data_IF_806233676315
#
_entry.id   IF_806233676315
#
_cell.length_a   1.000
_cell.length_b   1.000
_cell.length_c   1.000
_cell.angle_alpha   90.00
_cell.angle_beta   90.00
_cell.angle_gamma   90.00
#
_symmetry.space_group_name_H-M   'P 1'
#
loop_
_entity.id
_entity.type
_entity.pdbx_description
1 polymer ?
#
# COMPACT_ATOMS: atom_id res chain seq x y z
N UNK A 1 -31.25 16.97 9.27
CA UNK A 1 -30.34 16.20 9.77
C UNK A 1 -29.86 15.26 9.81
N UNK A 2 -30.59 13.81 9.51
CA UNK A 2 -30.33 12.40 9.61
C UNK A 2 -29.49 12.57 8.38
N UNK A 3 -30.00 13.02 6.78
CA UNK A 3 -29.32 13.47 5.86
C UNK A 3 -27.81 13.80 5.78
N UNK A 4 -27.61 14.53 6.69
CA UNK A 4 -26.49 15.43 6.71
C UNK A 4 -25.48 14.36 7.32
N UNK A 5 -26.07 13.94 8.49
CA UNK A 5 -24.80 13.02 8.85
C UNK A 5 -25.04 11.61 8.01
N UNK A 6 -25.98 11.33 7.36
CA UNK A 6 -25.46 9.85 6.58
C UNK A 6 -24.55 10.54 5.68
N UNK A 7 -24.55 11.76 4.93
CA UNK A 7 -23.79 12.24 3.59
C UNK A 7 -22.22 12.11 4.35
N UNK A 8 -22.05 12.62 5.68
CA UNK A 8 -20.47 12.81 6.59
C UNK A 8 -19.85 11.31 6.51
N UNK A 9 -20.92 10.90 7.20
CA UNK A 9 -20.50 9.28 7.41
C UNK A 9 -20.01 8.71 5.76
N UNK A 10 -20.79 8.83 4.91
CA UNK A 10 -20.79 8.12 3.55
C UNK A 10 -18.68 8.56 3.49
N UNK A 11 -18.88 10.06 3.15
CA UNK A 11 -17.28 10.36 2.80
C UNK A 11 -16.77 9.94 3.70
N UNK A 12 -16.28 10.14 5.13
CA UNK A 12 -15.82 9.47 6.29
C UNK A 12 -15.34 7.90 5.78
N UNK A 13 -15.85 6.98 4.60
CA UNK A 13 -15.94 5.96 4.66
C UNK A 13 -15.13 5.72 3.47
N UNK A 14 -15.16 6.35 2.61
CA UNK A 14 -14.38 6.88 1.18
C UNK A 14 -13.17 7.17 1.24
N UNK A 15 -12.58 8.01 2.33
CA UNK A 15 -11.37 9.02 2.87
C UNK A 15 -10.59 7.89 3.40
N UNK A 16 -10.84 6.12 3.68
CA UNK A 16 -10.51 5.49 4.27
C UNK A 16 -9.84 4.05 3.02
N UNK A 17 -10.40 4.18 1.74
CA UNK A 17 -10.04 3.11 0.80
C UNK A 17 -8.96 4.20 -0.49
N UNK A 18 -8.39 5.36 -0.19
CA UNK A 18 -7.53 5.78 -0.81
C UNK A 18 -5.58 5.13 -0.02
N UNK A 19 -5.71 4.65 1.22
CA UNK A 19 -4.69 4.83 1.67
C UNK A 19 -3.87 3.89 0.71
N UNK A 20 -2.52 3.69 0.75
CA UNK A 20 -1.97 3.01 0.69
C UNK A 20 -1.00 2.15 1.99
N UNK A 21 -1.25 1.43 1.74
CA UNK A 21 -1.12 0.18 3.23
C UNK A 21 0.05 -0.38 2.98
N UNK A 22 0.87 -0.25 3.84
CA UNK A 22 2.51 -1.06 3.44
C UNK A 22 1.98 -2.12 4.71
N UNK A 23 1.85 -3.67 3.84
CA UNK A 23 1.66 -4.48 4.67
C UNK A 23 2.90 -5.10 5.47
N UNK A 24 3.93 -4.52 4.83
CA UNK A 24 4.92 -5.00 5.15
C UNK A 24 6.35 -5.24 4.68
N UNK A 25 7.45 -5.73 5.10
CA UNK A 25 8.90 -5.48 4.75
C UNK A 25 10.04 -6.56 5.66
N UNK A 26 10.13 -7.04 4.17
CA UNK A 26 11.61 -7.93 4.60
C UNK A 26 12.79 -7.58 3.82
N UNK A 27 13.86 -8.15 4.53
CA UNK A 27 15.02 -8.05 3.80
C UNK A 27 15.81 -8.78 3.87
N UNK A 28 16.53 -9.11 2.87
CA UNK A 28 17.93 -10.15 2.37
C UNK A 28 19.03 -9.84 1.69
N UNK A 29 19.86 -9.07 2.44
CA UNK A 29 20.93 -9.06 2.30
C UNK A 29 21.05 -7.44 1.51
N UNK A 30 21.58 -7.49 0.17
CA UNK A 30 21.10 -6.20 -0.16
C UNK A 30 19.79 -5.70 -1.10
N UNK A 31 18.57 -6.55 -0.55
CA UNK A 31 17.75 -6.66 -1.21
C UNK A 31 16.32 -6.58 0.07
N UNK A 32 15.28 -5.45 -0.25
CA UNK A 32 14.28 -5.03 0.41
C UNK A 32 12.71 -5.82 -0.44
N UNK A 33 12.20 -6.60 -0.12
CA UNK A 33 10.81 -6.91 -0.32
C UNK A 33 9.63 -5.85 0.65
N UNK A 34 8.70 -5.21 -0.34
CA UNK A 34 7.91 -4.41 0.13
C UNK A 34 6.38 -4.54 -0.62
N UNK A 35 6.18 -5.18 0.81
CA UNK A 35 4.56 -5.40 0.38
C UNK A 35 3.34 -4.78 0.72
N UNK A 36 2.88 -3.99 -1.08
CA UNK A 36 1.85 -2.55 -0.62
C UNK A 36 0.80 -3.40 -0.94
N UNK A 37 -0.56 -2.85 -0.02
CA UNK A 37 -1.84 -3.37 -0.22
C UNK A 37 -2.28 -1.51 -0.56
N UNK A 38 -2.69 -1.47 -2.36
CA UNK A 38 -3.19 -0.66 -2.82
C UNK A 38 -4.97 -0.67 -2.67
N UNK A 39 -5.34 0.81 -1.93
CA UNK A 39 -6.60 0.67 -1.11
C UNK A 39 -7.94 0.54 -1.75
N UNK A 40 -7.60 0.01 -3.00
CA UNK A 40 -8.59 -0.38 -3.77
C UNK A 40 -9.17 -1.74 -3.52
N UNK A 41 -10.42 -1.73 -3.13
CA UNK A 41 -10.91 -3.44 -2.71
C UNK A 41 -10.44 -3.84 -2.02
N UNK A 42 -10.52 -3.53 -0.82
CA UNK A 42 -9.80 -4.09 0.74
C UNK A 42 -8.28 -5.04 0.51
N UNK A 43 -7.10 -4.37 -0.73
CA UNK A 43 -6.19 -5.42 -0.81
C UNK A 43 -6.76 -6.21 -1.53
N UNK A 44 -7.36 -6.38 -2.53
CA UNK A 44 -6.96 -6.90 -3.53
C UNK A 44 -5.98 -6.97 -4.52
N UNK A 45 -5.51 -6.10 -4.54
CA UNK A 45 -4.64 -5.81 -5.36
C UNK A 45 -3.11 -5.75 -4.37
N UNK A 46 -2.61 -6.80 -3.65
CA UNK A 46 -1.38 -6.73 -3.19
C UNK A 46 -0.41 -6.77 -4.07
N UNK A 47 0.53 -5.82 -4.04
CA UNK A 47 1.67 -5.76 -4.81
C UNK A 47 3.01 -5.87 -4.36
N UNK A 48 4.07 -6.44 -4.47
CA UNK A 48 5.42 -6.76 -3.97
C UNK A 48 6.22 -5.80 -4.79
N UNK A 49 6.81 -5.45 -4.34
CA UNK A 49 8.33 -4.46 -5.18
C UNK A 49 9.48 -4.87 -3.84
N UNK A 50 10.42 -5.36 -5.40
CA UNK A 50 11.37 -5.72 -4.54
C UNK A 50 12.55 -4.34 -5.18
N UNK A 51 13.19 -3.95 -4.27
CA UNK A 51 14.11 -2.38 -3.96
C UNK A 51 15.74 -3.13 -3.49
N UNK A 52 16.75 -2.85 -3.91
CA UNK A 52 17.96 -2.61 -3.63
C UNK A 52 17.90 -1.98 -2.39
N UNK A 53 18.84 -2.01 -1.66
CA UNK A 53 19.12 -1.11 -0.05
C UNK A 53 20.49 -1.20 -0.62
N UNK A 54 20.45 0.29 -0.61
CA UNK A 54 22.04 1.26 -0.64
C UNK A 54 22.01 2.49 0.49
N UNK A 55 23.53 3.00 0.63
CA UNK A 55 23.86 3.96 1.82
C UNK A 55 22.81 5.29 1.75
N UNK A 56 21.74 5.45 0.51
CA UNK A 56 21.07 6.59 0.15
C UNK A 56 19.55 6.00 0.84
N UNK A 57 19.08 4.70 0.61
CA UNK A 57 18.03 4.03 1.10
C UNK A 57 17.62 3.24 0.23
N UNK A 58 15.85 3.07 -0.33
CA UNK A 58 15.51 1.88 -1.54
C UNK A 58 15.76 2.49 -2.30
N UNK A 59 16.63 1.83 -3.40
CA UNK A 59 16.85 2.53 -5.15
C UNK A 59 16.41 1.10 -6.01
N UNK A 60 16.15 1.67 -7.60
CA UNK A 60 15.77 0.78 -8.10
C UNK A 60 14.61 -0.67 -7.99
N UNK A 61 13.26 -0.08 -7.01
CA UNK A 61 12.43 -0.52 -6.86
C UNK A 61 11.62 -1.09 -8.11
N UNK A 62 11.38 -2.52 -8.41
CA UNK A 62 10.68 -3.19 -9.50
C UNK A 62 9.24 -4.03 -8.77
N UNK A 63 8.25 -3.55 -9.89
CA UNK A 63 7.12 -4.59 -9.97
C UNK A 63 7.11 -5.60 -10.01
N UNK A 64 7.53 -7.10 -8.86
CA UNK A 64 7.46 -7.86 -9.46
C UNK A 64 6.44 -8.62 -9.24
N UNK A 65 5.28 -8.07 -10.10
CA UNK A 65 4.05 -8.90 -9.98
C UNK A 65 3.53 -10.52 -9.90
N UNK A 66 5.07 -10.97 -10.46
CA UNK A 66 4.50 -12.69 -10.34
C UNK A 66 5.02 -13.30 -9.19
N UNK A 67 4.16 -14.00 -8.51
CA UNK A 67 4.52 -15.41 -7.04
C UNK A 67 5.94 -16.09 -7.97
#
# INVERSE_FOLDING_TARGET
>A
MKKLIAGVLAVAALSSATGCAYSGVATSGDKAVILRNDGFLFGLLRKAVVCKIADAGLQNCGDNNNP
#
